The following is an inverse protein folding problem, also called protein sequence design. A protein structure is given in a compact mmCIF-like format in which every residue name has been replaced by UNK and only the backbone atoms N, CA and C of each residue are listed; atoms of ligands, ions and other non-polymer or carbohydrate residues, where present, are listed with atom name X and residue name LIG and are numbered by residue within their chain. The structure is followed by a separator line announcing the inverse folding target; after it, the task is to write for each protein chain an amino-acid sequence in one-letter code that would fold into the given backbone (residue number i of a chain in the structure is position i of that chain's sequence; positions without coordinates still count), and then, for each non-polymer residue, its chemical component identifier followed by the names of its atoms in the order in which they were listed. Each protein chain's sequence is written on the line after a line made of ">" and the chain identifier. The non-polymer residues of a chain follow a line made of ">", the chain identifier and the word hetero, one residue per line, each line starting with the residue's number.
data_IF_732671782195
#
_entry.id   IF_732671782195
#
_cell.length_a   1.000
_cell.length_b   1.000
_cell.length_c   1.000
_cell.angle_alpha   90.00
_cell.angle_beta   90.00
_cell.angle_gamma   90.00
#
_symmetry.space_group_name_H-M   'P 1'
#
loop_
_entity.id
_entity.type
_entity.pdbx_description
1 polymer ?
#
# COMPACT_ATOMS: atom_id res chain seq x y z
N UNK A 1 -26.92 6.49 -2.56
CA UNK A 1 -26.11 6.05 -1.62
C UNK A 1 -24.69 5.58 -1.47
N UNK A 2 -24.27 5.64 -0.36
CA UNK A 2 -22.58 5.25 -0.20
C UNK A 2 -22.29 3.83 -0.85
N UNK A 3 -22.83 3.12 -0.75
CA UNK A 3 -22.69 1.74 -1.43
C UNK A 3 -22.08 1.74 -2.89
N UNK A 4 -22.67 2.54 -3.50
CA UNK A 4 -22.67 3.06 -4.70
C UNK A 4 -21.35 4.01 -5.61
N UNK A 5 -20.67 4.55 -4.12
CA UNK A 5 -19.88 5.75 -4.46
C UNK A 5 -18.60 4.71 -3.96
N UNK A 6 -18.66 3.75 -2.88
CA UNK A 6 -17.54 2.85 -2.22
C UNK A 6 -17.03 2.07 -3.70
N UNK A 7 -17.68 1.66 -4.27
CA UNK A 7 -17.46 0.70 -5.53
C UNK A 7 -16.90 1.08 -6.89
N UNK A 8 -17.38 2.23 -7.32
CA UNK A 8 -16.15 3.31 -7.86
C UNK A 8 -14.80 3.53 -7.87
N UNK A 9 -14.79 3.56 -6.37
CA UNK A 9 -12.52 3.67 -5.87
C UNK A 9 -12.02 1.99 -5.72
N UNK A 10 -12.54 1.43 -5.85
CA UNK A 10 -12.20 0.00 -5.30
C UNK A 10 -11.32 -0.60 -6.95
N UNK A 11 -10.57 -1.24 -6.52
CA UNK A 11 -9.27 -1.18 -5.47
C UNK A 11 -7.94 0.21 -5.76
N UNK A 12 -7.92 -0.18 -3.87
CA UNK A 12 -7.54 1.31 -3.80
C UNK A 12 -6.18 0.85 -2.51
N UNK A 13 -5.41 1.24 -2.45
CA UNK A 13 -4.12 1.37 -1.20
C UNK A 13 -4.33 2.05 0.13
N UNK A 14 -4.08 1.06 1.18
CA UNK A 14 -3.77 2.14 2.52
C UNK A 14 -2.42 0.83 3.42
N UNK A 15 -2.38 1.25 4.03
CA UNK A 15 -1.14 0.16 5.22
C UNK A 15 -1.66 0.16 6.30
N UNK A 16 -1.05 -1.21 6.84
CA UNK A 16 -0.93 -1.41 8.21
C UNK A 16 -0.50 -0.20 9.22
N UNK A 17 -1.47 -0.09 10.09
CA UNK A 17 -1.71 1.22 10.86
C UNK A 17 -0.63 0.37 12.58
N UNK A 18 -0.31 -1.19 12.85
CA UNK A 18 0.20 -1.29 13.82
C UNK A 18 1.24 -2.28 13.53
N UNK A 19 2.32 -2.81 14.23
CA UNK A 19 2.65 -4.07 14.27
C UNK A 19 1.49 -5.31 14.71
N UNK A 20 1.80 -6.39 14.20
CA UNK A 20 0.69 -8.06 15.03
C UNK A 20 -1.15 -7.28 14.57
N UNK A 21 -1.44 -7.26 13.25
CA UNK A 21 -2.76 -6.81 12.56
C UNK A 21 -3.15 -8.28 12.16
N UNK A 22 -4.39 -8.78 12.62
CA UNK A 22 -4.95 -10.04 12.07
C UNK A 22 -5.91 -10.15 10.71
N UNK A 23 -5.76 -10.70 9.74
CA UNK A 23 -6.39 -11.33 9.21
C UNK A 23 -7.56 -12.14 9.62
N UNK A 24 -9.26 -11.74 8.69
CA UNK A 24 -10.15 -13.04 9.48
C UNK A 24 -10.35 -13.21 7.85
N UNK A 25 -11.09 -14.07 7.77
CA UNK A 25 -12.25 -15.15 7.05
C UNK A 25 -13.35 -14.11 6.58
N UNK A 26 -14.00 -13.77 7.50
CA UNK A 26 -15.50 -12.78 7.29
C UNK A 26 -15.08 -11.67 8.30
N UNK A 27 -16.03 -10.70 7.98
CA UNK A 27 -16.09 -9.04 8.36
C UNK A 27 -16.71 -9.06 9.28
N UNK A 28 -17.17 -9.80 10.29
CA UNK A 28 -17.32 -10.48 11.32
C UNK A 28 -17.50 -11.20 12.60
N UNK A 29 -16.93 -11.06 13.82
CA UNK A 29 -17.14 -12.58 14.53
C UNK A 29 -18.66 -12.80 15.18
N UNK A 30 -19.29 -12.86 14.03
CA UNK A 30 -21.09 -13.21 14.38
C UNK A 30 -20.91 -14.65 15.58
N UNK A 31 -20.26 -15.41 15.33
CA UNK A 31 -20.30 -16.47 16.39
C UNK A 31 -19.00 -16.78 17.29
N UNK A 32 -18.84 -16.33 18.53
CA UNK A 32 -17.84 -16.48 19.20
C UNK A 32 -17.31 -18.55 19.18
N UNK A 33 -18.01 -19.09 18.83
CA UNK A 33 -17.94 -20.43 19.14
C UNK A 33 -16.61 -20.85 17.82
N UNK A 34 -17.39 -20.11 16.28
CA UNK A 34 -16.62 -20.35 15.21
C UNK A 34 -15.41 -19.23 15.50
N UNK A 35 -13.93 -20.06 15.29
CA UNK A 35 -12.30 -19.84 15.55
C UNK A 35 -12.39 -19.34 14.04
N UNK A 36 -12.97 -18.17 13.24
CA UNK A 36 -12.08 -18.19 12.42
C UNK A 36 -10.65 -17.98 12.45
N UNK A 37 -10.21 -18.74 11.23
CA UNK A 37 -8.76 -19.01 11.25
C UNK A 37 -8.17 -17.65 11.20
N UNK A 38 -7.02 -17.20 11.50
CA UNK A 38 -6.55 -15.82 11.83
C UNK A 38 -5.28 -15.63 10.87
N UNK A 39 -4.71 -14.68 10.19
CA UNK A 39 -3.30 -15.00 9.57
C UNK A 39 -2.68 -13.99 10.64
N UNK A 40 -1.54 -13.81 11.37
CA UNK A 40 -0.83 -12.65 11.91
C UNK A 40 -0.28 -12.02 10.77
N UNK A 41 -0.45 -10.68 10.92
CA UNK A 41 0.27 -9.22 10.08
C UNK A 41 1.03 -9.01 10.62
N UNK A 42 2.87 -9.35 10.85
CA UNK A 42 3.55 -8.90 11.81
C UNK A 42 4.39 -7.08 11.38
N UNK A 43 4.05 -6.86 10.31
CA UNK A 43 4.73 -5.36 9.73
C UNK A 43 3.81 -4.57 9.68
N UNK A 44 4.22 -3.06 10.34
CA UNK A 44 3.21 -2.07 10.43
C UNK A 44 3.97 -1.02 9.29
N UNK A 45 3.09 -0.38 8.85
CA UNK A 45 3.10 0.37 7.01
C UNK A 45 3.51 -0.50 5.77
N UNK A 46 2.92 -1.79 6.09
CA UNK A 46 2.77 -2.62 4.84
C UNK A 46 1.55 -2.53 4.13
N UNK A 47 1.94 -2.21 3.35
CA UNK A 47 0.58 -1.86 1.76
C UNK A 47 0.01 -2.97 1.48
N UNK A 48 -1.13 -2.43 1.73
CA UNK A 48 -2.36 -3.20 1.24
C UNK A 48 -3.46 -3.28 0.27
N UNK A 49 -3.63 -3.95 -0.38
CA UNK A 49 -5.11 -3.52 -1.65
C UNK A 49 -6.50 -3.46 -1.06
N UNK A 50 -7.24 -3.02 -0.99
CA UNK A 50 -8.51 -2.47 -0.84
C UNK A 50 -9.37 -3.55 -1.93
N UNK A 51 -10.00 -4.52 -1.09
CA UNK A 51 -10.66 -4.94 -2.97
C UNK A 51 -12.10 -5.10 -2.43
N UNK A 52 -12.67 -4.76 -1.57
CA UNK A 52 -13.75 -4.78 -0.54
C UNK A 52 -14.19 -4.38 0.72
N UNK A 53 -14.86 -3.74 0.13
CA UNK A 53 -15.68 -2.72 1.85
C UNK A 53 -16.77 -3.83 2.46
N UNK A 54 -16.96 -3.50 4.15
CA UNK A 54 -18.13 -3.69 4.72
C UNK A 54 -18.44 -2.86 5.80
N UNK A 55 -19.77 -2.13 5.07
CA UNK A 55 -20.80 -1.67 5.97
C UNK A 55 -21.52 -1.84 6.90
N UNK A 56 -21.90 -2.16 8.40
CA UNK A 56 -22.93 -2.40 9.05
C UNK A 56 -23.88 -1.51 8.87
N UNK A 57 -24.93 -1.95 8.79
CA UNK A 57 -26.01 -1.02 8.75
C UNK A 57 -26.25 -0.36 9.58
N UNK A 58 -25.77 -0.30 11.38
CA UNK A 58 -25.80 1.12 12.23
C UNK A 58 -24.86 1.81 12.09
N UNK A 59 -23.67 1.94 11.47
CA UNK A 59 -22.73 2.96 10.79
C UNK A 59 -22.23 3.68 9.69
N UNK A 60 -22.31 4.63 9.81
CA UNK A 60 -21.91 5.43 8.66
C UNK A 60 -20.75 5.67 8.27
N UNK A 61 -19.83 4.42 8.62
CA UNK A 61 -18.44 4.58 8.02
C UNK A 61 -17.89 2.79 7.69
N UNK A 62 -16.80 2.61 6.69
CA UNK A 62 -16.34 1.32 6.70
C UNK A 62 -16.02 0.56 7.99
N UNK A 63 -16.51 -0.32 8.34
CA UNK A 63 -16.09 -1.24 9.69
C UNK A 63 -14.91 -2.13 8.91
N UNK A 64 -15.23 -2.50 7.98
CA UNK A 64 -14.39 -3.99 8.08
C UNK A 64 -13.61 -3.56 6.22
N UNK A 65 -12.35 -4.30 5.76
CA UNK A 65 -12.01 -3.94 4.64
C UNK A 65 -11.52 -5.44 4.12
N UNK A 66 -12.21 -6.08 3.06
CA UNK A 66 -11.46 -7.35 2.46
C UNK A 66 -10.05 -6.81 1.72
N UNK A 67 -8.73 -7.18 1.72
CA UNK A 67 -7.63 -6.68 1.51
C UNK A 67 -6.59 -7.82 1.14
N UNK A 68 -6.00 -7.48 0.11
CA UNK A 68 -5.00 -8.23 -0.36
C UNK A 68 -3.53 -8.29 -0.52
N UNK A 69 -2.81 -9.19 -0.05
CA UNK A 69 -1.35 -8.52 0.04
C UNK A 69 -0.51 -9.08 -1.26
N UNK A 70 0.94 -8.68 -1.25
CA UNK A 70 1.53 -8.96 -2.25
C UNK A 70 1.68 -10.09 -2.92
N UNK A 71 1.64 -11.47 -2.16
CA UNK A 71 1.70 -12.84 -2.33
C UNK A 71 0.43 -13.52 -2.54
N UNK A 72 -0.67 -12.23 -2.62
CA UNK A 72 -2.00 -12.97 -3.40
C UNK A 72 -2.76 -13.51 -1.85
N UNK A 73 -2.45 -13.40 -0.60
CA UNK A 73 -2.92 -13.86 0.31
C UNK A 73 -4.49 -12.47 0.33
N UNK A 74 -5.69 -12.80 0.92
CA UNK A 74 -6.88 -11.94 1.09
C UNK A 74 -7.39 -12.99 2.03
N UNK A 75 -7.92 -11.49 2.79
CA UNK A 75 -8.84 -11.36 4.44
C UNK A 75 -9.20 -10.30 4.76
N UNK A 76 -10.38 -10.46 5.93
CA UNK A 76 -11.37 -9.17 6.31
C UNK A 76 -10.12 -8.64 7.40
N UNK A 77 -10.12 -7.33 7.36
CA UNK A 77 -9.42 -6.65 8.22
C UNK A 77 -9.93 -5.62 8.71
N UNK A 78 -10.35 -4.92 10.30
CA UNK A 78 -10.92 -4.51 10.99
C UNK A 78 -10.21 -2.58 10.33
N UNK A 79 -10.87 -1.78 10.38
CA UNK A 79 -10.63 -0.50 9.93
C UNK A 79 -9.58 0.08 11.29
N UNK A 80 -9.90 0.03 11.99
CA UNK A 80 -9.05 0.33 13.45
C UNK A 80 -7.43 0.08 12.91
N UNK A 81 -7.49 -0.83 12.18
CA UNK A 81 -6.08 -1.46 11.89
C UNK A 81 -5.18 -0.85 10.43
N UNK A 82 -5.99 -0.25 9.80
CA UNK A 82 -5.38 0.20 8.68
C UNK A 82 -5.33 1.68 8.84
N UNK A 83 -3.95 2.41 8.41
CA UNK A 83 -3.89 3.37 8.11
C UNK A 83 -4.16 4.18 6.51
N UNK A 84 -4.33 5.20 6.41
CA UNK A 84 -4.33 6.29 5.33
C UNK A 84 -3.02 6.44 5.04
N UNK A 85 -1.94 6.36 5.39
CA UNK A 85 -0.68 6.62 4.92
C UNK A 85 -0.23 5.43 3.99
N UNK A 86 0.40 6.35 2.97
CA UNK A 86 0.53 5.53 1.41
C UNK A 86 2.25 5.11 1.64
N UNK A 87 2.45 3.93 1.77
CA UNK A 87 3.62 2.95 1.42
C UNK A 87 3.94 2.54 0.28
N UNK A 88 4.64 1.69 -0.31
CA UNK A 88 5.09 0.62 -1.03
C UNK A 88 6.53 -0.39 -0.30
N UNK A 89 5.93 -1.30 -1.06
CA UNK A 89 6.83 -2.47 -1.00
C UNK A 89 7.56 -2.62 -2.19
N UNK A 90 8.80 -2.50 -2.09
CA UNK A 90 10.01 -3.08 -2.88
C UNK A 90 10.10 -4.64 -3.30
N UNK A 91 10.17 -5.07 -4.26
CA UNK A 91 10.23 -6.43 -3.54
C UNK A 91 11.65 -7.24 -5.05
N UNK A 92 12.20 -5.97 -5.51
CA UNK A 92 13.33 -6.22 -6.29
C UNK A 92 13.75 -5.09 -5.86
N UNK A 93 15.28 -5.52 -5.66
CA UNK A 93 16.65 -4.42 -5.26
C UNK A 93 16.64 -3.13 -6.60
N UNK A 94 16.57 -1.53 -6.58
CA UNK A 94 16.14 -0.59 -7.43
C UNK A 94 17.21 0.54 -7.08
N UNK A 95 16.99 1.21 -7.78
CA UNK A 95 18.31 1.83 -7.96
C UNK A 95 17.23 3.11 -7.35
N UNK A 96 17.72 4.33 -6.62
CA UNK A 96 17.12 5.34 -6.60
C UNK A 96 17.83 6.68 -7.10
N UNK A 97 16.81 7.63 -7.63
CA UNK A 97 17.55 8.62 -8.50
C UNK A 97 16.70 9.52 -7.87
N UNK A 98 18.10 11.17 -8.17
CA UNK A 98 18.01 12.21 -7.68
C UNK A 98 16.28 13.15 -8.55
N UNK A 99 16.44 12.69 -10.03
CA UNK A 99 15.16 13.32 -10.61
C UNK A 99 14.46 12.05 -11.27
N UNK A 100 13.02 12.40 -11.16
CA UNK A 100 11.91 11.82 -12.19
C UNK A 100 12.17 11.66 -13.54
N UNK A 101 13.25 12.18 -14.12
CA UNK A 101 13.56 11.80 -15.82
C UNK A 101 14.72 10.27 -15.20
N UNK A 102 14.19 8.94 -15.74
CA UNK A 102 14.49 8.15 -15.67
C UNK A 102 15.32 7.71 -17.24
N UNK A 103 16.74 7.90 -17.78
CA UNK A 103 17.24 7.28 -18.96
C UNK A 103 18.50 6.87 -18.41
N UNK A 104 18.87 5.44 -18.62
CA UNK A 104 19.92 4.81 -18.28
C UNK A 104 21.29 5.65 -18.56
N UNK A 105 20.82 5.81 -19.98
CA UNK A 105 22.21 6.68 -21.21
C UNK A 105 22.04 8.20 -20.87
N UNK A 106 21.15 8.61 -20.29
CA UNK A 106 21.28 10.54 -19.99
C UNK A 106 22.29 10.33 -19.13
N UNK A 107 23.04 11.43 -18.84
CA UNK A 107 23.99 12.05 -18.10
C UNK A 107 23.56 12.67 -16.80
N UNK A 108 22.43 13.24 -17.32
CA UNK A 108 21.37 13.67 -16.19
C UNK A 108 20.52 13.06 -15.50
N UNK A 109 20.41 11.93 -15.04
CA UNK A 109 20.65 10.47 -14.26
C UNK A 109 21.69 10.28 -13.66
N UNK A 110 21.05 11.25 -12.16
CA UNK A 110 22.08 10.89 -11.14
C UNK A 110 21.07 9.98 -10.18
N UNK A 111 22.26 8.55 -10.07
CA UNK A 111 21.55 8.00 -8.75
C UNK A 111 22.22 7.95 -7.65
N UNK A 112 21.23 8.19 -6.73
CA UNK A 112 21.19 9.02 -5.44
C UNK A 112 21.62 7.67 -4.64
N UNK A 113 21.25 6.73 -4.56
CA UNK A 113 21.17 5.44 -4.05
C UNK A 113 20.65 3.62 -4.56
N UNK A 114 20.61 3.09 -3.68
CA UNK A 114 20.04 1.47 -4.28
C UNK A 114 19.21 1.33 -2.62
N UNK A 115 18.32 0.47 -2.79
CA UNK A 115 17.27 0.30 -2.43
C UNK A 115 17.38 -1.10 -2.33
N UNK A 116 17.78 -1.97 -1.04
CA UNK A 116 18.10 -3.47 -1.22
C UNK A 116 16.36 -4.35 -1.19
N UNK A 117 15.79 -4.90 -1.66
CA UNK A 117 14.50 -5.50 -1.27
C UNK A 117 14.74 -6.64 -0.07
N UNK A 118 13.84 -6.86 0.29
CA UNK A 118 12.77 -6.83 0.86
C UNK A 118 12.77 -4.84 1.37
N UNK A 119 11.70 -4.04 1.03
CA UNK A 119 11.96 -2.58 1.87
C UNK A 119 10.72 -1.90 1.57
N UNK A 120 10.04 -1.52 2.51
CA UNK A 120 8.62 -0.57 3.03
C UNK A 120 9.26 0.65 2.72
N UNK A 121 8.52 1.59 1.46
CA UNK A 121 9.18 3.20 1.57
C UNK A 121 7.82 3.69 1.69
N UNK A 122 7.50 5.20 2.51
CA UNK A 122 6.73 6.35 1.95
C UNK A 122 6.52 6.82 0.35
N UNK A 123 5.33 6.57 0.21
CA UNK A 123 4.88 7.14 -0.94
C UNK A 123 4.93 8.94 -1.20
N UNK A 124 5.45 9.16 -2.09
CA UNK A 124 5.00 10.70 -1.69
C UNK A 124 4.61 11.30 -2.98
N UNK A 125 5.06 10.82 -3.87
CA UNK A 125 4.38 11.61 -5.07
C UNK A 125 4.30 10.07 -6.27
N UNK A 126 3.21 10.08 -7.19
CA UNK A 126 3.37 9.47 -8.52
C UNK A 126 3.22 10.53 -10.03
N UNK A 127 4.20 9.95 -10.75
CA UNK A 127 4.26 10.65 -12.13
C UNK A 127 4.14 9.47 -13.30
N UNK A 128 3.40 9.16 -13.68
CA UNK A 128 3.36 8.34 -15.26
C UNK A 128 4.38 7.16 -14.74
N UNK A 129 5.58 6.61 -14.70
CA UNK A 129 6.26 5.67 -14.81
C UNK A 129 7.45 5.46 -13.37
N UNK A 130 7.32 6.88 -13.01
CA UNK A 130 7.84 7.16 -11.63
C UNK A 130 7.24 7.30 -11.11
N UNK A 131 7.94 6.73 -9.20
CA UNK A 131 7.28 7.17 -8.21
C UNK A 131 8.07 8.22 -7.15
N UNK A 132 8.00 8.94 -6.37
CA UNK A 132 9.13 9.94 -5.52
C UNK A 132 8.48 9.27 -3.82
N UNK A 133 9.29 8.94 -3.60
CA UNK A 133 9.52 7.98 -2.20
C UNK A 133 10.40 8.67 -0.99
N UNK A 134 10.20 8.32 -0.41
CA UNK A 134 10.73 8.17 1.18
C UNK A 134 11.36 7.32 2.02
N UNK A 135 12.49 7.13 2.03
CA UNK A 135 13.72 5.62 2.82
C UNK A 135 13.57 5.95 4.41
N UNK A 136 13.28 5.48 4.69
CA UNK A 136 13.44 5.72 6.00
C UNK A 136 15.18 5.06 6.62
N UNK A 137 15.55 6.09 7.03
CA UNK A 137 16.98 5.62 8.03
C UNK A 137 17.12 5.77 9.06
N UNK A 138 17.15 5.01 9.84
CA UNK A 138 16.85 5.12 11.23
C UNK A 138 15.84 5.74 11.70
N UNK A 139 15.75 6.59 13.11
CA UNK A 139 14.26 7.42 14.01
C UNK A 139 13.61 8.71 13.77
N UNK A 140 15.16 9.00 12.77
CA UNK A 140 15.03 10.74 12.43
C UNK A 140 15.28 11.67 11.02
N UNK A 141 15.53 10.16 10.50
CA UNK A 141 16.34 11.05 9.03
C UNK A 141 15.55 9.96 8.04
N UNK A 142 15.53 10.61 6.58
CA UNK A 142 14.84 9.67 5.55
C UNK A 142 16.51 10.24 4.12
N UNK A 143 16.05 9.36 3.50
CA UNK A 143 16.46 9.80 1.81
C UNK A 143 15.02 10.01 1.00
N UNK A 144 14.78 10.89 -0.03
CA UNK A 144 13.97 10.87 -0.74
C UNK A 144 14.52 10.68 -2.21
N UNK A 145 13.86 10.73 -3.25
CA UNK A 145 13.84 9.99 -4.18
C UNK A 145 13.07 9.38 -5.25
N UNK A 146 13.52 9.26 -6.40
CA UNK A 146 12.61 8.49 -7.55
C UNK A 146 13.02 7.35 -8.18
N UNK A 147 12.17 6.24 -8.44
CA UNK A 147 12.47 5.09 -8.54
C UNK A 147 11.31 4.98 -9.55
N UNK A 148 11.32 3.90 -11.10
CA UNK A 148 10.92 3.40 -11.62
C UNK A 148 9.59 2.79 -11.31
N UNK A 149 8.46 2.85 -11.68
CA UNK A 149 7.27 1.66 -11.36
C UNK A 149 7.85 0.43 -12.24
N UNK A 150 7.32 -0.53 -11.72
CA UNK A 150 8.14 -2.07 -12.23
C UNK A 150 7.17 -2.97 -11.55
N UNK A 151 7.02 -4.28 -12.20
CA UNK A 151 6.65 -5.79 -11.31
C UNK A 151 7.74 -5.89 -10.41
N UNK A 152 8.78 -4.70 -10.00
CA UNK A 152 9.51 -4.89 -8.28
C UNK A 152 8.68 -4.36 -7.14
N UNK A 153 7.65 -3.29 -7.45
CA UNK A 153 7.25 -2.62 -6.25
C UNK A 153 5.39 -3.14 -6.34
N UNK A 154 4.78 -2.81 -5.30
CA UNK A 154 3.64 -3.11 -4.90
C UNK A 154 3.15 -2.18 -3.58
N UNK A 155 1.59 -1.49 -4.03
CA UNK A 155 1.19 -0.85 -3.17
C UNK A 155 0.68 0.62 -4.25
N UNK A 156 0.90 0.48 -5.32
CA UNK A 156 0.35 1.26 -6.70
C UNK A 156 -0.79 0.81 -7.51
N UNK A 157 -2.02 1.68 -7.74
CA UNK A 157 -2.43 1.55 -8.83
C UNK A 157 -2.72 1.75 -9.60
N UNK A 158 -3.01 1.34 -11.23
CA UNK A 158 -3.14 2.05 -12.28
C UNK A 158 -3.51 3.11 -12.52
N UNK A 159 -4.61 3.61 -11.72
CA UNK A 159 -5.52 4.61 -11.37
C UNK A 159 -4.74 5.60 -11.07
N UNK A 160 -3.75 5.18 -10.05
CA UNK A 160 -2.67 6.58 -9.60
C UNK A 160 -2.06 7.04 -10.48
N UNK A 161 -1.14 5.80 -11.78
CA UNK A 161 -0.04 5.93 -12.51
C UNK A 161 -0.91 6.82 -13.37
N UNK A 162 -1.90 6.92 -13.87
CA UNK A 162 -2.65 7.85 -14.89
C UNK A 162 -2.70 9.59 -14.12
N UNK A 163 -2.37 10.59 -14.98
CA UNK A 163 -2.63 11.86 -14.67
C UNK A 163 -3.65 11.98 -14.22
N UNK A 164 -3.69 12.82 -12.69
CA UNK A 164 -4.47 13.06 -12.16
C UNK A 164 -5.83 14.48 -12.93
N UNK A 165 -5.18 14.90 -13.91
CA UNK A 165 -5.91 16.01 -14.93
C UNK A 165 -6.73 15.00 -15.60
N UNK A 166 -8.63 15.31 -15.46
CA UNK A 166 -9.26 15.76 -16.34
C UNK A 166 -9.97 16.73 -16.42
#
# INVERSE_FOLDING_TARGET
>A
PLIAYSDKHIPYYKSLAHDESWLRHYPENQDLNTQTEKFLLTEENMPVKVIEEFQNSWSDYTDWYRIELFNGVQGWIAHNQLSKKRTLLVLEDTKLYALKSYDPDSWLTIQKGLILAPKIVNLLEVDETMVKISVPRGKKSSIKGWIPLDNGVWGVSNKELQPLYD
#
